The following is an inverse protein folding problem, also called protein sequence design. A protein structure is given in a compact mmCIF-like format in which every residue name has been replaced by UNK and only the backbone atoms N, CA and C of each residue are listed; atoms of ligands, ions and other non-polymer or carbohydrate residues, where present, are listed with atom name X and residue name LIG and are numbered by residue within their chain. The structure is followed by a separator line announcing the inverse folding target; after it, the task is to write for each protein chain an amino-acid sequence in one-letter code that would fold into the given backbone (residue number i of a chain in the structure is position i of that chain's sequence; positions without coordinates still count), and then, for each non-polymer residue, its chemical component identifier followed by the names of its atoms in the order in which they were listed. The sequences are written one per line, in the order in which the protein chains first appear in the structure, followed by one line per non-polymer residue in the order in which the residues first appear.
data_IF_463546794214
#
_entry.id   IF_463546794214
#
_cell.length_a   1.000
_cell.length_b   1.000
_cell.length_c   1.000
_cell.angle_alpha   90.00
_cell.angle_beta   90.00
_cell.angle_gamma   90.00
#
_symmetry.space_group_name_H-M   'P 1'
#
loop_
_entity.id
_entity.type
_entity.pdbx_description
1 polymer ?
#
# COMPACT_ATOMS: atom_id res chain seq x y z
N UNK A 1 -15.06 13.01 23.45
CA UNK A 1 -14.96 12.34 23.01
C UNK A 1 -14.78 12.22 21.19
N UNK A 2 -13.77 12.56 20.70
CA UNK A 2 -13.83 12.21 18.74
C UNK A 2 -12.80 11.56 18.69
N UNK A 3 -12.26 9.58 19.21
CA UNK A 3 -11.75 9.22 18.97
C UNK A 3 -11.87 7.78 17.74
N UNK A 4 -13.47 7.72 17.11
CA UNK A 4 -13.97 6.57 17.24
C UNK A 4 -14.10 5.95 15.31
N UNK A 5 -13.38 7.40 14.95
CA UNK A 5 -13.20 7.27 13.48
C UNK A 5 -11.78 7.06 13.22
N UNK A 6 -10.54 6.52 14.13
CA UNK A 6 -10.00 5.79 13.46
C UNK A 6 -10.13 4.63 12.17
N UNK A 7 -10.07 4.87 11.29
CA UNK A 7 -10.27 3.71 10.07
C UNK A 7 -10.03 2.47 10.21
N UNK A 8 -11.26 1.81 10.67
CA UNK A 8 -10.84 0.39 10.96
C UNK A 8 -9.76 -0.32 9.98
N UNK A 9 -8.97 -0.67 10.48
CA UNK A 9 -7.86 -1.81 10.12
C UNK A 9 -8.42 -2.82 9.77
N UNK A 10 -8.36 -3.31 8.61
CA UNK A 10 -8.80 -4.78 8.49
C UNK A 10 -7.47 -5.55 8.45
N UNK A 11 -7.34 -6.38 9.41
CA UNK A 11 -6.17 -7.40 9.30
C UNK A 11 -6.50 -8.54 8.10
N UNK A 12 -5.05 -8.39 7.60
CA UNK A 12 -5.11 -9.57 6.53
C UNK A 12 -4.18 -10.28 6.60
N UNK A 13 -4.40 -11.71 6.40
CA UNK A 13 -3.00 -12.38 6.50
C UNK A 13 -2.09 -12.59 4.94
N UNK A 14 -0.93 -12.00 4.85
CA UNK A 14 -0.68 -11.53 4.01
C UNK A 14 0.47 -12.87 3.29
N UNK A 15 1.02 -13.48 2.54
CA UNK A 15 1.54 -14.82 2.11
C UNK A 15 2.85 -13.59 1.02
N UNK A 16 3.86 -13.18 1.79
CA UNK A 16 4.81 -13.07 0.64
C UNK A 16 6.50 -14.10 0.42
N UNK A 17 6.74 -13.82 -0.79
CA UNK A 17 8.25 -14.76 -0.50
C UNK A 17 9.17 -13.93 0.31
N UNK A 18 9.84 -14.49 0.84
CA UNK A 18 11.14 -14.12 1.86
C UNK A 18 11.91 -12.65 1.24
N UNK A 19 12.37 -13.36 -0.25
CA UNK A 19 12.98 -12.24 -1.03
C UNK A 19 12.22 -11.13 -0.66
N UNK A 20 10.88 -10.84 -1.00
CA UNK A 20 10.18 -9.83 -1.17
C UNK A 20 10.31 -9.09 0.28
N UNK A 21 9.83 -9.74 0.81
CA UNK A 21 9.86 -9.22 2.84
C UNK A 21 10.65 -8.54 2.67
N UNK A 22 12.09 -9.27 2.36
CA UNK A 22 13.86 -8.48 2.72
C UNK A 22 13.82 -7.04 1.88
N UNK A 23 13.17 -7.17 0.46
CA UNK A 23 13.10 -5.89 0.06
C UNK A 23 12.32 -4.85 0.54
N UNK A 24 11.23 -5.39 0.91
CA UNK A 24 10.54 -4.42 1.13
C UNK A 24 11.16 -3.79 2.74
N UNK A 25 11.78 -4.47 3.29
CA UNK A 25 11.81 -4.06 4.72
C UNK A 25 13.25 -3.30 4.44
N UNK A 26 14.24 -3.25 3.71
CA UNK A 26 15.22 -2.34 3.67
C UNK A 26 14.45 -0.93 3.14
N UNK A 27 13.91 -1.10 1.99
CA UNK A 27 13.26 0.16 1.55
C UNK A 27 12.22 0.89 2.83
N UNK A 28 11.77 0.23 3.58
CA UNK A 28 11.27 0.83 4.61
C UNK A 28 12.51 1.28 5.53
N UNK A 29 13.37 0.71 5.85
CA UNK A 29 14.39 1.00 6.57
C UNK A 29 15.10 2.55 6.06
N UNK A 30 15.15 2.83 4.68
CA UNK A 30 15.70 3.49 3.76
C UNK A 30 15.06 4.71 4.04
N UNK A 31 13.32 4.35 4.06
CA UNK A 31 12.85 5.76 4.14
C UNK A 31 12.24 6.15 5.63
N UNK A 32 13.10 5.57 6.42
CA UNK A 32 12.76 5.51 8.03
C UNK A 32 10.95 5.61 8.17
N UNK A 33 10.59 3.81 8.15
CA UNK A 33 9.48 3.83 7.88
C UNK A 33 9.18 2.60 9.01
N UNK A 34 7.87 1.83 9.39
CA UNK A 34 7.54 0.91 9.13
C UNK A 34 7.15 0.03 8.20
N UNK A 35 7.34 -1.73 8.11
CA UNK A 35 7.21 -2.19 7.53
C UNK A 35 5.68 -2.52 6.77
N UNK A 36 5.09 -1.88 7.76
CA UNK A 36 3.52 -1.93 7.90
C UNK A 36 3.19 -0.83 7.22
N UNK A 37 3.53 0.53 7.79
CA UNK A 37 3.61 1.57 6.51
C UNK A 37 4.12 1.42 5.71
N UNK A 38 5.10 0.81 5.44
CA UNK A 38 5.59 0.60 3.66
C UNK A 38 4.55 0.02 2.71
N UNK A 39 3.78 -1.14 3.51
CA UNK A 39 3.19 -1.85 2.33
C UNK A 39 1.99 -1.13 2.49
N UNK A 40 1.19 -0.31 3.47
CA UNK A 40 0.00 0.33 3.55
C UNK A 40 0.62 1.43 2.29
N UNK A 41 1.55 2.73 2.03
CA UNK A 41 2.04 3.47 0.90
C UNK A 41 2.18 2.82 -0.26
N UNK A 42 2.42 1.56 -0.58
CA UNK A 42 2.57 0.61 -2.06
C UNK A 42 1.21 0.56 -2.48
N UNK A 43 0.24 0.15 -1.72
CA UNK A 43 -0.76 -0.67 -2.05
C UNK A 43 -1.80 1.03 -1.67
N UNK A 44 -1.63 1.85 -1.33
CA UNK A 44 -2.41 3.40 -1.72
C UNK A 44 -1.99 3.39 -3.17
N UNK A 45 -0.83 3.92 -3.10
CA UNK A 45 -0.06 4.53 -4.82
C UNK A 45 -0.74 3.37 -5.74
N UNK A 46 -0.82 2.29 -5.93
CA UNK A 46 -0.83 0.99 -6.39
C UNK A 46 -2.52 1.39 -7.03
N UNK A 47 -3.66 1.48 -5.85
CA UNK A 47 -4.76 1.63 -6.04
C UNK A 47 -4.75 3.07 -6.84
N UNK A 48 -4.33 4.24 -6.53
CA UNK A 48 -4.39 5.43 -7.05
C UNK A 48 -3.66 5.68 -8.27
N UNK A 49 -2.81 4.78 -9.07
CA UNK A 49 -2.30 4.74 -9.80
C UNK A 49 -3.20 4.33 -11.21
N UNK A 50 -4.14 2.76 -10.94
CA UNK A 50 -4.73 1.71 -11.03
C UNK A 50 -5.68 3.14 -11.65
N UNK A 51 -6.56 3.83 -10.68
CA UNK A 51 -7.71 4.52 -11.27
C UNK A 51 -7.06 5.56 -12.10
N UNK A 52 -6.07 5.96 -11.82
CA UNK A 52 -5.54 7.49 -12.82
C UNK A 52 -5.48 6.80 -14.71
N UNK A 53 -4.68 5.36 -14.63
CA UNK A 53 -4.96 4.72 -15.70
C UNK A 53 -6.32 4.03 -16.11
N UNK A 54 -7.02 3.70 -15.47
CA UNK A 54 -8.26 3.17 -16.18
C UNK A 54 -9.52 3.93 -16.76
N UNK A 55 -9.23 5.63 -15.97
CA UNK A 55 -10.33 6.61 -16.54
C UNK A 55 -9.31 6.95 -17.86
N UNK A 56 -8.31 6.75 -18.10
CA UNK A 56 -7.43 7.28 -19.71
C UNK A 56 -7.51 6.05 -20.80
N UNK A 57 -8.14 4.35 -20.32
CA UNK A 57 -8.56 3.76 -21.33
C UNK A 57 -10.07 3.89 -21.95
N UNK A 58 -10.84 4.42 -21.55
CA UNK A 58 -12.13 4.81 -21.92
C UNK A 58 -12.45 5.97 -23.16
N UNK A 59 -11.00 6.82 -22.66
CA UNK A 59 -10.83 7.87 -24.10
C UNK A 59 -10.77 7.50 -25.39
N UNK A 60 -9.59 6.03 -25.65
CA UNK A 60 -9.14 6.31 -26.51
C UNK A 60 -9.72 4.63 -27.34
N UNK A 61 -11.12 4.57 -26.84
CA UNK A 61 -11.83 3.24 -28.01
C UNK A 61 -13.05 3.68 -28.51
#
# INVERSE_FOLDING_TARGET
MADSEKKDKKQIPLRLSATLYNELMKWAEDDFRSVNGQIEYLLTECVKYRRKHSDKKEDEE
#
